data_IF_192816368722
#
_entry.id   IF_192816368722
#
_cell.length_a   1.000
_cell.length_b   1.000
_cell.length_c   1.000
_cell.angle_alpha   90.00
_cell.angle_beta   90.00
_cell.angle_gamma   90.00
#
_symmetry.space_group_name_H-M   'P 1'
#
loop_
_entity.id
_entity.type
_entity.pdbx_description
1 polymer ?
#
# COMPACT_ATOMS: atom_id res chain seq x y z
N UNK A 1 33.25 13.55 21.37
CA UNK A 1 33.33 12.04 20.81
C UNK A 1 32.34 11.41 20.35
N UNK A 2 31.87 10.97 19.97
CA UNK A 2 30.55 9.86 19.39
C UNK A 2 29.01 10.87 18.66
N UNK A 3 28.63 10.49 17.52
CA UNK A 3 28.61 9.54 17.20
C UNK A 3 27.93 9.60 15.41
N UNK A 4 29.19 8.81 14.52
CA UNK A 4 28.69 9.37 12.84
C UNK A 4 28.24 8.94 12.30
N UNK A 5 27.89 10.28 11.49
CA UNK A 5 26.67 10.74 10.53
C UNK A 5 26.85 9.19 9.77
N UNK A 6 26.00 7.98 10.18
CA UNK A 6 26.34 7.01 9.48
C UNK A 6 25.40 7.22 7.76
N UNK A 7 26.11 7.57 6.61
CA UNK A 7 26.01 7.67 5.39
C UNK A 7 25.51 6.11 4.71
N UNK A 8 23.84 6.27 4.91
CA UNK A 8 23.58 4.74 4.19
C UNK A 8 23.60 4.84 2.93
N UNK A 9 24.57 3.51 2.54
CA UNK A 9 25.02 3.33 1.15
C UNK A 9 23.90 3.11 0.62
N UNK A 10 23.92 3.95 -1.19
CA UNK A 10 23.18 3.77 -1.73
C UNK A 10 23.05 2.26 -2.74
N UNK A 11 24.47 1.74 -2.32
CA UNK A 11 24.06 -0.26 -2.75
C UNK A 11 23.45 -0.82 -1.55
N UNK A 12 23.15 -0.22 -0.79
CA UNK A 12 22.15 -1.74 0.42
C UNK A 12 21.01 -1.01 0.34
N UNK A 13 20.60 -0.03 0.02
CA UNK A 13 19.49 0.58 -0.45
C UNK A 13 18.82 -0.01 -1.35
N UNK A 14 19.49 -0.08 -2.76
CA UNK A 14 19.06 -0.62 -4.12
C UNK A 14 19.40 -2.71 -3.68
N UNK A 15 20.18 -3.05 -2.96
CA UNK A 15 19.85 -4.48 -2.25
C UNK A 15 18.07 -4.68 -1.69
N UNK A 16 18.12 -3.93 -1.04
CA UNK A 16 16.70 -4.13 0.17
C UNK A 16 15.31 -4.03 -1.14
N UNK A 17 15.80 -3.18 -1.90
CA UNK A 17 14.40 -3.15 -2.70
C UNK A 17 14.49 -4.04 -4.04
N UNK A 18 15.78 -4.73 -4.41
CA UNK A 18 15.63 -5.93 -4.90
C UNK A 18 14.92 -7.30 -4.24
N UNK A 19 15.14 -7.42 -3.11
CA UNK A 19 15.00 -8.38 -2.36
C UNK A 19 13.19 -8.41 -2.25
N UNK A 20 12.77 -7.08 -2.02
CA UNK A 20 11.33 -6.47 -1.69
C UNK A 20 10.69 -7.14 -2.85
N UNK A 21 11.27 -6.66 -4.03
CA UNK A 21 10.51 -6.59 -5.15
C UNK A 21 9.99 -8.16 -5.45
N UNK A 22 11.05 -8.71 -5.19
CA UNK A 22 11.18 -9.98 -6.11
C UNK A 22 9.93 -10.83 -4.97
N UNK A 23 10.04 -11.02 -3.41
CA UNK A 23 8.98 -11.04 -2.45
C UNK A 23 7.51 -10.86 -2.86
N UNK A 24 7.30 -8.99 -3.45
CA UNK A 24 6.40 -8.87 -3.55
C UNK A 24 5.67 -9.46 -5.05
N UNK A 25 6.79 -9.71 -5.95
CA UNK A 25 6.56 -10.48 -7.32
C UNK A 25 5.92 -11.77 -7.19
N UNK A 26 6.63 -12.91 -6.46
CA UNK A 26 6.07 -13.77 -5.82
C UNK A 26 4.96 -14.16 -5.77
N UNK A 27 4.39 -13.10 -4.70
CA UNK A 27 2.67 -13.04 -4.42
C UNK A 27 1.97 -12.07 -5.07
N UNK A 28 2.32 -11.37 -5.81
CA UNK A 28 1.62 -10.82 -6.99
C UNK A 28 0.30 -10.83 -6.89
N UNK A 29 -0.08 -11.72 -7.20
CA UNK A 29 -1.77 -12.14 -7.52
C UNK A 29 -2.80 -11.87 -5.59
N UNK A 30 -1.81 -12.57 -5.48
CA UNK A 30 -2.64 -12.34 -3.90
C UNK A 30 -2.49 -11.02 -3.30
N UNK A 31 -1.41 -10.65 -3.45
CA UNK A 31 -1.36 -8.81 -2.63
C UNK A 31 -2.17 -8.27 -3.73
N UNK A 32 -2.08 -7.74 -5.16
CA UNK A 32 -3.27 -7.08 -6.10
C UNK A 32 -5.00 -7.01 -5.33
N UNK A 33 -4.79 -8.91 -5.17
CA UNK A 33 -6.26 -9.03 -4.72
C UNK A 33 -6.83 -8.51 -3.23
N UNK A 34 -5.55 -8.29 -2.21
CA UNK A 34 -6.04 -8.44 -1.26
C UNK A 34 -6.15 -6.11 -0.99
N UNK A 35 -4.79 -5.81 -1.91
CA UNK A 35 -5.14 -4.41 -1.96
C UNK A 35 -6.08 -3.94 -2.34
N UNK A 36 -7.22 -4.89 -3.69
CA UNK A 36 -8.59 -3.86 -4.15
C UNK A 36 -9.31 -4.58 -2.92
N UNK A 37 -9.30 -5.60 -2.41
CA UNK A 37 -9.76 -5.74 -1.07
C UNK A 37 -9.75 -4.63 0.09
N UNK A 38 -8.47 -4.13 0.41
CA UNK A 38 -8.53 -3.22 1.24
C UNK A 38 -9.02 -1.79 0.26
N UNK A 39 -8.94 -1.27 -0.79
CA UNK A 39 -9.13 -0.08 -1.43
C UNK A 39 -10.88 0.22 -0.79
N UNK A 40 -11.40 -1.26 -0.83
CA UNK A 40 -13.27 -0.95 -1.12
C UNK A 40 -13.13 -0.61 0.45
N UNK A 41 -12.62 -0.51 1.07
CA UNK A 41 -12.86 -0.33 2.90
C UNK A 41 -12.41 1.42 3.23
N UNK A 42 -12.16 2.31 1.75
CA UNK A 42 -11.74 3.75 1.94
C UNK A 42 -13.64 4.00 0.89
N UNK A 43 -14.09 2.44 0.14
CA UNK A 43 -14.92 3.50 -0.80
C UNK A 43 -16.49 4.25 -0.47
N UNK A 44 -16.25 5.23 -0.11
CA UNK A 44 -17.51 5.96 0.33
C UNK A 44 -19.04 5.19 -0.25
N UNK A 45 -18.83 4.65 -1.53
CA UNK A 45 -20.37 4.24 -1.98
C UNK A 45 -20.76 2.56 -1.33
N UNK A 46 -19.61 2.40 -0.51
CA UNK A 46 -20.10 0.93 0.44
C UNK A 46 -20.27 1.30 1.91
N UNK A 47 -20.31 2.37 1.92
CA UNK A 47 -20.58 3.19 3.43
C UNK A 47 -22.03 3.09 2.94
N UNK A 48 -22.91 1.93 3.40
CA UNK A 48 -24.06 2.22 3.68
C UNK A 48 -24.36 2.44 5.35
N UNK A 49 -24.41 4.08 5.17
CA UNK A 49 -24.90 4.10 6.96
C UNK A 49 -25.19 5.89 6.71
N UNK A 50 -26.56 6.07 6.46
CA UNK A 50 -27.15 7.93 6.62
C UNK A 50 -26.56 8.89 5.81
N UNK A 51 -27.71 8.95 4.90
CA UNK A 51 -27.39 10.31 3.87
C UNK A 51 -27.22 11.60 4.98
N UNK A 52 -26.76 11.66 6.18
CA UNK A 52 -26.88 12.54 6.95
C UNK A 52 -25.19 12.73 7.99
N UNK A 53 -24.39 11.25 7.88
CA UNK A 53 -23.10 10.95 8.79
C UNK A 53 -21.85 11.34 8.00
N UNK A 54 -21.38 11.39 6.62
CA UNK A 54 -20.43 11.83 6.45
C UNK A 54 -20.28 13.05 5.49
N UNK A 55 -19.88 14.27 5.54
CA UNK A 55 -19.78 15.76 5.02
C UNK A 55 -18.99 15.48 3.74
N UNK A 56 -19.45 16.29 2.54
CA UNK A 56 -18.43 16.59 1.29
C UNK A 56 -16.61 16.61 1.66
N UNK A 57 -16.48 17.22 2.70
CA UNK A 57 -14.73 16.66 2.92
C UNK A 57 -14.28 15.70 3.38
N UNK A 58 -15.50 14.71 4.48
CA UNK A 58 -14.72 13.40 4.55
C UNK A 58 -15.08 12.30 3.47
N UNK A 59 -16.47 12.83 2.51
CA UNK A 59 -16.49 12.33 1.46
C UNK A 59 -15.16 11.79 0.24
N UNK A 60 -14.87 13.14 0.00
CA UNK A 60 -13.54 13.38 -0.60
C UNK A 60 -12.32 13.14 -0.32
N UNK A 61 -11.95 13.01 0.66
CA UNK A 61 -10.54 12.16 1.49
C UNK A 61 -10.31 10.77 1.34
N UNK A 62 -11.95 10.28 1.56
CA UNK A 62 -11.94 8.76 1.46
C UNK A 62 -12.28 8.14 -0.16
N UNK A 63 -12.32 9.00 -1.14
CA UNK A 63 -12.35 9.05 -2.54
C UNK A 63 -10.77 8.59 -2.94
N UNK A 64 -9.97 9.87 -2.59
CA UNK A 64 -8.81 9.90 -2.10
C UNK A 64 -8.02 8.63 -1.72
N UNK A 65 -8.33 8.08 -0.91
CA UNK A 65 -7.91 6.75 -0.18
C UNK A 65 -7.85 5.73 -0.85
N UNK A 66 -8.90 5.89 -0.98
CA UNK A 66 -9.60 4.61 -2.13
C UNK A 66 -9.00 4.34 -3.61
N UNK A 67 -8.94 5.52 -4.27
CA UNK A 67 -8.42 5.75 -5.59
C UNK A 67 -6.62 5.80 -5.54
N UNK A 68 -6.37 6.00 -4.23
CA UNK A 68 -4.71 5.59 -3.81
C UNK A 68 -4.52 4.39 -3.92
N UNK A 69 -5.28 3.97 -3.15
CA UNK A 69 -4.68 2.11 -3.16
C UNK A 69 -4.96 1.40 -4.02
N UNK A 70 -6.25 1.49 -4.68
CA UNK A 70 -6.52 1.44 -5.89
C UNK A 70 -5.56 1.52 -7.47
N UNK A 71 -4.89 2.54 -7.12
CA UNK A 71 -3.90 3.23 -8.22
C UNK A 71 -2.50 1.51 -8.30
N UNK A 72 -2.71 1.59 -6.59
CA UNK A 72 -0.99 0.61 -6.05
C UNK A 72 -1.48 -0.86 -7.04
N UNK A 73 -2.80 -1.21 -6.70
CA UNK A 73 -3.16 -2.31 -7.23
C UNK A 73 -2.65 -2.95 -8.62
N UNK A 74 -3.21 -1.83 -9.22
CA UNK A 74 -3.26 -1.48 -10.85
C UNK A 74 -2.07 -1.44 -11.38
N UNK A 75 -1.30 -0.21 -10.74
CA UNK A 75 0.28 -0.45 -10.82
C UNK A 75 1.06 -1.54 -10.85
N UNK A 76 0.66 -2.14 -9.64
CA UNK A 76 1.51 -3.83 -9.24
C UNK A 76 1.05 -4.87 -10.30
N UNK A 77 -0.30 -5.04 -10.53
CA UNK A 77 -0.94 -5.25 -12.09
C UNK A 77 -0.16 -5.25 -13.07
N UNK A 78 0.16 -4.50 -13.45
CA UNK A 78 0.61 -4.04 -14.70
C UNK A 78 2.18 -3.78 -15.02
N UNK A 79 2.97 -4.05 -13.43
CA UNK A 79 4.36 -4.22 -13.30
C UNK A 79 5.09 -2.56 -13.68
N UNK A 80 4.57 -2.06 -12.95
CA UNK A 80 4.42 -0.13 -13.61
C UNK A 80 4.73 0.45 -12.27
N UNK A 81 5.25 -0.66 -11.26
CA UNK A 81 5.30 0.42 -9.65
C UNK A 81 6.87 0.85 -9.86
N UNK A 82 6.90 2.05 -9.08
CA UNK A 82 8.35 2.86 -8.88
C UNK A 82 9.11 2.08 -7.24
N UNK A 83 9.76 2.80 -7.05
CA UNK A 83 10.17 2.25 -5.58
C UNK A 83 9.79 2.73 -4.72
N UNK A 84 8.52 3.79 -4.65
CA UNK A 84 7.67 4.59 -3.94
C UNK A 84 6.80 3.85 -3.96
N UNK A 85 6.15 3.42 -4.68
CA UNK A 85 5.24 2.38 -4.78
C UNK A 85 5.14 1.49 -3.75
N UNK A 86 6.34 0.33 -4.00
CA UNK A 86 6.63 -0.77 -3.45
C UNK A 86 6.71 -0.24 -1.72
N UNK A 87 7.09 0.71 -1.39
CA UNK A 87 7.24 1.55 -0.07
C UNK A 87 5.46 1.69 0.38
N UNK A 88 4.96 1.91 -0.09
CA UNK A 88 3.47 2.42 0.08
C UNK A 88 2.74 0.66 0.01
N UNK A 89 2.89 -0.02 -0.82
CA UNK A 89 2.32 -1.31 -1.03
C UNK A 89 2.76 -1.99 0.29
N UNK A 90 4.20 -2.10 0.70
CA UNK A 90 4.22 -2.50 2.10
C UNK A 90 3.87 -2.01 3.54
N UNK A 91 3.69 -0.50 3.16
CA UNK A 91 2.91 -0.50 4.34
C UNK A 91 1.56 -0.32 4.42
N UNK A 92 0.84 -0.82 3.78
CA UNK A 92 -0.68 -1.66 2.90
C UNK A 92 -0.83 -2.54 3.68
N UNK A 93 0.46 -3.63 2.99
CA UNK A 93 0.25 -4.93 3.55
C UNK A 93 0.22 -5.47 5.49
N UNK A 94 0.91 -4.37 5.64
CA UNK A 94 1.35 -4.12 7.18
C UNK A 94 -0.06 -4.14 7.90
N UNK A 95 -0.39 -3.05 7.03
CA UNK A 95 -2.14 -2.62 7.82
C UNK A 95 -3.12 -3.85 7.73
N UNK A 96 -2.91 -4.51 6.76
CA UNK A 96 -3.94 -5.42 6.16
C UNK A 96 -3.46 -6.52 7.04
N UNK A 97 -2.20 -6.79 7.85
CA UNK A 97 -1.70 -8.00 8.51
C UNK A 97 -2.08 -7.62 10.05
N UNK A 98 -2.12 -6.47 10.23
CA UNK A 98 -2.50 -6.23 11.75
C UNK A 98 -3.67 -6.55 12.07
N UNK A 99 -4.96 -6.29 10.55
CA UNK A 99 -6.05 -6.55 10.75
C UNK A 99 -6.50 -8.14 10.31
N UNK A 100 -5.39 -8.91 9.97
CA UNK A 100 -6.44 -10.02 9.03
C UNK A 100 -4.89 -11.03 9.13
N UNK A 101 -3.35 -10.75 9.27
CA UNK A 101 -2.48 -11.82 8.80
C UNK A 101 -2.67 -12.15 7.80
N UNK A 102 -3.13 -12.40 6.97
CA UNK A 102 -3.53 -12.92 5.42
C UNK A 102 -2.16 -12.51 4.03
N UNK A 103 -1.11 -11.97 4.86
CA UNK A 103 0.13 -11.83 3.57
C UNK A 103 1.54 -11.90 4.84
N UNK A 104 2.51 -12.44 3.99
CA UNK A 104 4.01 -12.86 4.77
C UNK A 104 4.59 -12.35 3.86
N UNK A 105 5.64 -11.33 3.97
CA UNK A 105 6.32 -10.51 2.90
C UNK A 105 7.73 -11.63 2.84
#
# INVERSE_FOLDING_TARGET
MFLGNKKINNNTKKQFYMDIIEKITAKKELIVSELYEWAETFNPENIIYNEYTIDEEEEEEMFESYNYVFSLAEKLKKNQCSYKDYDDIIFHIDQINYNTKKIKI
#
